data_IF_098699280941
#
_entry.id   IF_098699280941
#
_cell.length_a   1.000
_cell.length_b   1.000
_cell.length_c   1.000
_cell.angle_alpha   90.00
_cell.angle_beta   90.00
_cell.angle_gamma   90.00
#
_symmetry.space_group_name_H-M   'P 1'
#
loop_
_entity.id
_entity.type
_entity.pdbx_description
1 polymer ?
#
# COMPACT_ATOMS: atom_id res chain seq x y z
N UNK A 1 26.16 -17.76 0.83
CA UNK A 1 25.21 -17.17 1.85
C UNK A 1 25.33 -15.20 1.54
N UNK A 2 26.21 -15.10 0.86
CA UNK A 2 26.38 -13.34 0.23
C UNK A 2 25.16 -13.33 -0.65
N UNK A 3 25.00 -14.49 -1.95
CA UNK A 3 23.32 -14.20 -2.90
C UNK A 3 21.63 -14.16 -2.22
N UNK A 4 22.12 -14.27 -0.92
CA UNK A 4 20.93 -14.50 -0.39
C UNK A 4 20.66 -13.44 0.58
N UNK A 5 21.82 -12.70 1.40
CA UNK A 5 21.87 -11.78 1.65
C UNK A 5 21.82 -10.17 0.54
N UNK A 6 22.56 -10.29 -0.63
CA UNK A 6 22.58 -9.16 -1.88
C UNK A 6 20.68 -9.28 -2.31
N UNK A 7 19.83 -10.37 -2.45
CA UNK A 7 18.68 -10.24 -3.08
C UNK A 7 17.94 -9.82 -1.96
N UNK A 8 18.40 -10.32 -0.46
CA UNK A 8 17.52 -9.61 0.55
C UNK A 8 17.40 -7.84 0.55
N UNK A 9 18.49 -7.14 0.29
CA UNK A 9 18.47 -5.88 0.23
C UNK A 9 18.02 -5.54 -1.06
N UNK A 10 18.54 -5.93 -2.03
CA UNK A 10 17.97 -5.97 -3.09
C UNK A 10 16.28 -5.50 -3.06
N UNK A 11 15.52 -6.46 -2.74
CA UNK A 11 14.43 -6.60 -2.60
C UNK A 11 13.76 -5.15 -1.19
N UNK A 12 14.38 -4.66 -0.16
CA UNK A 12 14.24 -3.61 0.23
C UNK A 12 14.25 -2.16 -0.46
N UNK A 13 15.26 -2.36 -1.69
CA UNK A 13 15.84 -1.32 -2.33
C UNK A 13 14.43 -0.94 -3.15
N UNK A 14 14.60 -2.34 -3.99
CA UNK A 14 13.32 -2.22 -5.01
C UNK A 14 11.73 -1.54 -4.52
N UNK A 15 11.67 -2.14 -3.12
CA UNK A 15 10.11 -1.14 -2.38
C UNK A 15 10.65 -0.03 -2.05
N UNK A 16 11.31 0.71 -1.61
CA UNK A 16 11.57 1.75 -1.32
C UNK A 16 11.88 2.96 -2.47
N UNK A 17 12.36 2.51 -3.49
CA UNK A 17 11.95 2.77 -4.97
C UNK A 17 10.92 3.38 -5.19
N UNK A 18 9.33 3.02 -5.17
CA UNK A 18 8.08 3.42 -5.52
C UNK A 18 7.79 4.77 -4.71
N UNK A 19 8.33 4.31 -3.48
CA UNK A 19 7.88 5.64 -2.78
C UNK A 19 8.67 6.88 -2.69
N UNK A 20 10.15 6.21 -2.81
CA UNK A 20 10.41 7.52 -3.48
C UNK A 20 10.98 8.12 -4.66
N UNK A 21 10.41 7.40 -5.68
CA UNK A 21 9.66 8.01 -7.21
C UNK A 21 8.61 9.64 -6.94
N UNK A 22 7.35 8.65 -6.34
CA UNK A 22 6.18 9.68 -5.81
C UNK A 22 6.51 10.57 -5.32
N UNK A 23 7.80 10.33 -4.08
CA UNK A 23 8.04 11.63 -3.34
C UNK A 23 9.00 12.38 -4.50
N UNK A 24 9.65 11.83 -5.49
CA UNK A 24 10.10 13.12 -6.45
C UNK A 24 9.21 13.76 -7.27
N UNK A 25 8.06 13.34 -7.71
CA UNK A 25 7.32 13.72 -8.31
C UNK A 25 6.25 14.70 -7.96
N UNK A 26 5.65 14.36 -6.45
CA UNK A 26 5.44 15.50 -5.81
C UNK A 26 6.28 17.00 -5.32
N UNK A 27 7.78 16.59 -5.28
CA UNK A 27 8.69 17.52 -5.04
C UNK A 27 8.61 18.46 -6.43
N UNK A 28 8.87 17.63 -7.33
CA UNK A 28 8.93 18.54 -8.69
C UNK A 28 7.28 19.19 -8.93
N UNK A 29 6.63 19.05 -8.77
CA UNK A 29 4.80 19.24 -8.78
C UNK A 29 4.80 20.53 -7.86
N UNK A 30 5.34 20.74 -6.52
CA UNK A 30 5.61 21.67 -5.70
C UNK A 30 6.44 22.56 -6.05
N UNK A 31 7.81 22.32 -6.67
CA UNK A 31 8.63 23.22 -7.46
C UNK A 31 7.46 24.01 -8.58
N UNK A 32 7.05 23.14 -9.28
CA UNK A 32 6.40 24.20 -10.12
C UNK A 32 5.24 25.29 -9.69
N UNK A 33 4.28 24.68 -8.28
CA UNK A 33 3.81 25.76 -7.73
C UNK A 33 4.45 26.75 -7.17
N UNK A 34 5.93 26.84 -6.36
CA UNK A 34 6.41 27.56 -6.31
C UNK A 34 6.98 29.34 -7.27
N UNK A 35 6.44 28.53 -8.21
CA UNK A 35 6.36 29.58 -9.47
C UNK A 35 5.70 30.79 -9.34
N UNK A 36 4.13 30.39 -8.97
CA UNK A 36 2.73 31.22 -8.94
C UNK A 36 3.33 32.14 -8.14
N UNK A 37 2.98 33.46 -8.86
CA UNK A 37 3.08 34.84 -7.74
C UNK A 37 2.37 34.84 -6.71
N UNK A 38 0.94 34.03 -7.17
CA UNK A 38 -0.31 34.71 -5.88
C UNK A 38 0.36 33.92 -4.76
N UNK A 39 0.42 34.20 -3.60
CA UNK A 39 1.26 34.13 -2.54
C UNK A 39 -0.20 33.27 -1.59
N UNK A 40 -1.31 33.57 -1.40
CA UNK A 40 -2.35 32.85 -1.15
C UNK A 40 -2.32 31.47 -1.66
N UNK A 41 -2.68 31.27 -2.85
CA UNK A 41 -2.92 30.20 -3.57
C UNK A 41 -1.58 29.13 -3.85
N UNK A 42 -0.17 29.94 -3.46
CA UNK A 42 0.97 28.86 -3.22
C UNK A 42 0.96 28.31 -2.07
N UNK A 43 0.60 29.20 -1.26
CA UNK A 43 0.49 28.18 0.18
C UNK A 43 -0.17 27.09 0.63
N UNK A 44 -1.53 27.67 0.31
CA UNK A 44 -2.28 26.84 0.32
C UNK A 44 -2.05 25.53 -0.57
N UNK A 45 -1.78 25.68 -1.59
CA UNK A 45 -2.01 24.16 -2.74
C UNK A 45 -0.07 23.80 -2.55
N UNK A 46 0.49 24.01 -1.61
CA UNK A 46 1.89 23.01 -1.29
C UNK A 46 1.32 22.68 -0.31
N UNK A 47 0.08 22.97 0.72
CA UNK A 47 -0.38 22.32 1.95
C UNK A 47 -0.59 21.22 1.45
N UNK A 48 -1.97 21.46 0.39
CA UNK A 48 -2.74 20.67 -0.35
C UNK A 48 -1.75 19.46 -0.87
N UNK A 49 -1.18 19.66 -1.41
CA UNK A 49 -0.30 18.66 -2.33
C UNK A 49 1.09 17.76 -0.95
N UNK A 50 1.24 18.32 -0.22
CA UNK A 50 2.24 18.02 1.10
C UNK A 50 1.63 17.14 1.74
N UNK A 51 0.13 17.16 1.96
CA UNK A 51 -1.16 16.32 2.22
C UNK A 51 -1.15 15.33 1.49
N UNK A 52 -1.40 15.37 0.02
CA UNK A 52 -1.86 14.05 -0.62
C UNK A 52 -1.02 12.72 -1.00
N UNK A 53 0.91 14.03 -0.96
CA UNK A 53 1.87 13.09 -0.22
C UNK A 53 2.04 12.20 0.51
N UNK A 54 1.85 12.53 1.97
CA UNK A 54 2.20 11.68 3.00
C UNK A 54 0.72 11.36 2.87
N UNK A 55 -0.86 11.15 2.39
CA UNK A 55 -1.20 10.25 2.23
C UNK A 55 -1.40 9.00 1.21
N UNK A 56 -0.47 9.58 -0.04
CA UNK A 56 -0.11 8.54 -1.09
C UNK A 56 1.17 7.55 -0.58
N UNK A 57 2.08 7.94 0.33
CA UNK A 57 3.30 6.92 0.84
C UNK A 57 2.54 6.19 2.02
N UNK A 58 1.65 6.54 2.57
CA UNK A 58 0.73 5.89 3.42
C UNK A 58 0.21 4.41 3.22
N UNK A 59 -0.86 5.13 2.02
CA UNK A 59 -1.27 4.17 1.27
C UNK A 59 -0.59 3.06 0.74
N UNK A 60 0.52 3.11 -0.07
CA UNK A 60 1.87 2.10 -0.44
C UNK A 60 2.46 1.27 0.43
N UNK A 61 2.75 2.42 1.31
CA UNK A 61 3.69 1.30 2.48
C UNK A 61 2.99 0.78 3.24
N UNK A 62 1.20 0.57 3.67
CA UNK A 62 0.70 -0.01 4.15
C UNK A 62 0.30 -1.04 3.17
N UNK A 63 -0.04 -0.62 1.72
CA UNK A 63 -0.17 -2.00 1.31
C UNK A 63 0.92 -2.97 1.37
N UNK A 64 1.96 -2.39 0.98
CA UNK A 64 3.44 -3.33 1.09
C UNK A 64 3.74 -4.16 3.08
N UNK A 65 3.12 -3.54 4.08
CA UNK A 65 2.81 -4.09 4.91
C UNK A 65 1.72 -5.49 4.77
N UNK A 66 0.63 -5.19 4.01
CA UNK A 66 -0.32 -6.03 4.18
C UNK A 66 0.10 -7.09 3.08
N UNK A 67 1.08 -7.18 2.12
CA UNK A 67 2.00 -7.97 1.10
C UNK A 67 2.78 -8.86 1.77
N UNK A 68 3.26 -8.22 2.94
CA UNK A 68 4.42 -8.85 3.32
C UNK A 68 4.02 -9.69 4.19
N UNK A 69 2.44 -9.10 5.41
CA UNK A 69 2.39 -10.34 5.91
C UNK A 69 1.66 -11.42 5.36
N UNK A 70 0.84 -11.39 4.35
CA UNK A 70 0.21 -12.79 3.66
C UNK A 70 1.39 -13.03 3.83
N UNK A 71 2.52 -13.24 2.67
CA UNK A 71 3.87 -14.05 2.94
C UNK A 71 4.67 -14.81 3.95
N UNK A 72 4.52 -13.86 5.21
CA UNK A 72 4.95 -14.09 6.28
C UNK A 72 3.90 -15.88 6.69
N UNK A 73 2.13 -15.62 6.02
CA UNK A 73 1.72 -16.81 6.89
C UNK A 73 1.53 -18.14 5.52
N UNK A 74 2.13 -17.43 4.52
CA UNK A 74 2.33 -18.42 3.34
C UNK A 74 3.53 -19.52 3.49
N UNK A 75 4.84 -18.70 4.02
CA UNK A 75 5.79 -19.31 4.48
C UNK A 75 5.57 -20.67 6.09
N UNK A 76 4.53 -19.86 6.90
CA UNK A 76 4.03 -21.08 8.13
C UNK A 76 3.51 -21.81 7.14
N UNK A 77 2.36 -21.96 6.06
CA UNK A 77 1.67 -23.10 5.97
C UNK A 77 2.41 -24.42 4.74
N UNK A 78 3.66 -23.62 4.67
CA UNK A 78 4.74 -24.37 3.70
C UNK A 78 5.11 -25.11 4.93
N UNK A 79 5.59 -24.55 6.06
CA UNK A 79 6.71 -25.01 6.90
C UNK A 79 5.91 -26.21 7.74
N UNK A 80 4.40 -25.62 7.54
CA UNK A 80 3.48 -26.88 8.10
C UNK A 80 2.85 -28.12 7.49
N UNK A 81 3.31 -28.08 6.07
CA UNK A 81 3.13 -28.75 5.24
C UNK A 81 1.54 -28.55 4.73
N UNK A 82 1.03 -27.91 5.03
CA UNK A 82 -0.49 -27.28 4.64
C UNK A 82 -0.90 -27.27 3.59
N UNK A 83 -2.15 -27.41 2.49
CA UNK A 83 -2.14 -27.26 1.34
C UNK A 83 -1.99 -26.05 1.05
N UNK A 84 -1.29 -25.51 0.38
CA UNK A 84 -1.51 -24.10 0.11
C UNK A 84 -2.62 -23.12 -0.63
N UNK A 85 -3.93 -23.68 -0.84
CA UNK A 85 -4.87 -23.72 -2.20
C UNK A 85 -5.18 -22.43 -2.68
N UNK A 86 -4.45 -20.98 -1.46
CA UNK A 86 -4.47 -19.69 -2.19
C UNK A 86 -3.27 -19.32 -2.42
N UNK A 87 -2.47 -19.95 -2.18
CA UNK A 87 -1.06 -19.41 -2.85
C UNK A 87 -0.37 -18.82 -4.11
N UNK A 88 -1.25 -19.52 -5.04
CA UNK A 88 -1.24 -19.27 -6.42
C UNK A 88 -1.26 -17.47 -6.51
N UNK A 89 -1.86 -17.01 -6.18
CA UNK A 89 -1.94 -15.52 -6.58
C UNK A 89 -0.99 -14.82 -5.45
N UNK A 90 0.16 -15.17 -4.40
CA UNK A 90 1.01 -14.19 -3.78
C UNK A 90 1.98 -14.20 -4.96
N UNK A 91 2.46 -14.86 -5.90
CA UNK A 91 4.27 -14.92 -6.67
C UNK A 91 4.68 -15.82 -5.83
N UNK A 92 5.84 -15.89 -6.16
CA UNK A 92 6.82 -16.85 -5.60
C UNK A 92 7.65 -16.29 -4.00
N UNK A 93 6.96 -17.69 -3.36
CA UNK A 93 7.32 -17.07 -1.98
C UNK A 93 8.74 -17.36 -1.74
N UNK A 94 9.08 -16.60 -1.04
CA UNK A 94 11.08 -16.10 -0.28
C UNK A 94 10.56 -15.63 1.18
N UNK A 95 11.58 -16.33 1.82
CA UNK A 95 11.68 -16.05 3.17
C UNK A 95 12.10 -14.33 3.17
N UNK A 96 13.18 -13.82 2.43
CA UNK A 96 13.11 -12.53 2.34
C UNK A 96 12.02 -11.57 2.61
N UNK A 97 10.63 -12.26 2.13
CA UNK A 97 9.60 -11.38 2.03
C UNK A 97 8.60 -11.12 3.12
N UNK A 98 8.74 -12.13 3.84
CA UNK A 98 8.14 -12.42 5.81
C UNK A 98 8.00 -10.96 6.43
N UNK A 99 7.35 -10.63 7.22
CA UNK A 99 6.74 -9.69 7.90
C UNK A 99 7.70 -9.96 9.11
N UNK A 100 8.72 -8.78 9.29
CA UNK A 100 9.30 -8.16 10.34
C UNK A 100 8.91 -6.91 10.94
N UNK A 101 9.11 -6.55 11.90
CA UNK A 101 8.49 -5.12 12.40
C UNK A 101 9.74 -4.16 11.79
N UNK A 102 11.15 -4.74 12.43
CA UNK A 102 12.58 -4.07 11.54
C UNK A 102 12.41 -3.32 10.24
N UNK A 103 11.81 -4.39 9.37
CA UNK A 103 11.77 -3.70 7.89
C UNK A 103 10.67 -2.56 8.14
N UNK A 104 9.76 -2.57 8.32
CA UNK A 104 9.08 -0.89 8.51
C UNK A 104 10.18 -0.28 8.91
N UNK A 105 11.09 0.00 9.93
CA UNK A 105 12.35 0.98 9.94
C UNK A 105 13.29 1.11 8.94
N UNK A 106 13.67 -0.11 8.57
CA UNK A 106 14.76 -0.35 7.39
C UNK A 106 14.11 0.15 6.11
N UNK A 107 12.80 0.42 6.17
CA UNK A 107 12.44 1.05 4.74
C UNK A 107 12.05 2.32 4.71
N UNK A 108 11.93 2.89 6.19
CA UNK A 108 11.93 4.66 6.46
C UNK A 108 13.05 5.13 6.14
N UNK A 109 14.26 4.24 7.00
CA UNK A 109 15.58 4.90 7.10
C UNK A 109 15.70 5.30 5.09
N UNK A 110 15.50 3.61 4.25
CA UNK A 110 16.20 3.84 2.99
C UNK A 110 15.85 5.20 2.56
N UNK A 111 14.43 5.39 2.16
CA UNK A 111 13.28 6.46 1.66
C UNK A 111 13.99 7.66 2.19
N UNK A 112 14.18 8.18 3.22
CA UNK A 112 14.66 9.02 4.00
C UNK A 112 16.59 9.66 4.02
N UNK A 113 17.45 8.32 3.40
CA UNK A 113 18.49 8.58 3.97
C UNK A 113 19.46 9.83 2.91
N UNK A 114 18.40 10.20 1.72
CA UNK A 114 18.88 10.36 0.61
C UNK A 114 18.21 11.80 0.63
N UNK A 115 16.88 12.32 1.05
CA UNK A 115 17.07 13.87 1.95
C UNK A 115 17.98 14.14 3.09
N UNK A 116 17.56 13.23 4.31
CA UNK A 116 18.58 13.84 5.09
C UNK A 116 20.04 14.00 4.91
N UNK A 117 20.58 13.24 4.22
CA UNK A 117 22.42 13.55 3.57
C UNK A 117 22.07 15.25 3.03
N UNK A 118 21.71 15.35 2.20
CA UNK A 118 21.25 16.50 1.16
C UNK A 118 20.89 17.38 2.09
N UNK A 119 19.95 17.20 3.22
CA UNK A 119 19.65 18.55 4.24
C UNK A 119 21.10 18.74 5.03
N UNK A 120 22.12 17.78 5.01
CA UNK A 120 22.77 18.14 6.03
C UNK A 120 24.16 18.85 5.32
N UNK A 121 24.49 18.32 4.19
CA UNK A 121 25.31 18.92 3.55
C UNK A 121 24.76 20.36 3.04
N UNK A 122 23.31 20.39 2.67
CA UNK A 122 22.85 21.77 2.34
C UNK A 122 23.19 22.81 3.85
N UNK A 123 23.06 22.29 4.90
CA UNK A 123 23.19 22.98 6.30
C UNK A 123 24.38 23.66 6.52
N UNK A 124 25.40 22.18 6.60
CA UNK A 124 26.27 22.59 7.03
C UNK A 124 27.54 23.02 5.96
N UNK A 125 27.30 22.68 4.90
CA UNK A 125 28.50 22.83 3.83
C UNK A 125 28.00 24.42 2.97
N UNK A 126 26.74 25.27 3.07
CA UNK A 126 26.60 26.18 2.62
C UNK A 126 26.37 26.26 0.79
N UNK A 127 26.28 24.91 0.77
CA UNK A 127 26.57 24.54 -0.77
C UNK A 127 25.24 25.17 -1.36
N UNK A 128 25.08 25.49 -2.35
CA UNK A 128 24.12 26.14 -3.37
C UNK A 128 23.94 24.88 -4.36
N UNK A 129 24.70 24.36 -4.63
CA UNK A 129 24.74 22.91 -5.41
C UNK A 129 23.77 21.67 -5.03
N UNK A 130 23.86 21.59 -3.50
CA UNK A 130 23.42 21.13 -2.23
C UNK A 130 21.67 21.21 -2.68
N UNK A 131 21.81 22.66 -2.27
CA UNK A 131 20.45 23.20 -2.14
C UNK A 131 19.59 23.13 -3.39
N UNK A 132 20.06 22.96 -4.79
CA UNK A 132 19.19 22.98 -5.40
C UNK A 132 19.14 21.52 -6.05
N UNK A 133 19.79 20.62 -5.80
CA UNK A 133 20.05 19.11 -5.82
C UNK A 133 18.50 18.76 -4.73
N UNK A 134 18.09 19.39 -3.30
CA UNK A 134 17.71 19.04 -2.03
C UNK A 134 16.01 19.81 -3.27
N UNK A 135 16.08 20.54 -3.65
CA UNK A 135 14.92 20.87 -4.12
C UNK A 135 14.16 20.00 -5.42
N UNK A 136 15.07 20.02 -6.04
CA UNK A 136 14.66 18.79 -7.62
C UNK A 136 14.62 17.27 -7.14
N UNK A 137 15.26 16.83 -5.93
CA UNK A 137 15.13 15.62 -5.52
C UNK A 137 14.08 15.64 -4.32
N UNK A 138 14.39 16.24 -3.11
CA UNK A 138 13.84 16.20 -2.34
C UNK A 138 12.62 17.42 -1.70
N UNK A 139 11.72 17.99 -3.00
CA UNK A 139 11.26 19.45 -2.77
C UNK A 139 10.72 19.15 -1.95
N UNK A 140 9.31 17.61 -1.65
CA UNK A 140 8.72 17.75 -0.61
C UNK A 140 9.16 18.13 0.50
N UNK A 141 9.56 18.04 0.85
CA UNK A 141 10.75 18.05 2.50
C UNK A 141 10.91 19.47 2.92
N UNK A 142 11.75 20.07 1.73
CA UNK A 142 12.12 21.69 1.48
C UNK A 142 11.30 23.11 1.61
N UNK A 143 10.29 22.59 0.08
CA UNK A 143 9.73 23.40 0.04
C UNK A 143 8.44 24.36 0.61
N UNK A 144 7.59 23.02 1.27
CA UNK A 144 6.57 23.70 2.11
C UNK A 144 7.42 24.56 3.15
N UNK A 145 8.50 24.28 4.13
CA UNK A 145 8.93 25.29 5.02
C UNK A 145 9.94 26.73 4.40
N UNK A 146 9.94 26.05 3.49
CA UNK A 146 10.44 27.32 2.44
C UNK A 146 9.15 28.34 2.09
N UNK A 147 8.04 27.74 1.50
CA UNK A 147 7.11 28.71 1.62
C UNK A 147 6.77 29.31 2.52
N UNK A 148 6.57 29.06 3.74
CA UNK A 148 6.31 29.55 5.11
C UNK A 148 7.20 30.72 5.24
N UNK A 149 8.58 30.07 5.02
CA UNK A 149 9.59 31.85 5.57
C UNK A 149 9.67 32.68 4.41
N UNK A 150 8.75 32.40 3.17
CA UNK A 150 8.83 33.28 2.26
C UNK A 150 7.58 34.29 2.62
N UNK A 151 6.79 33.76 2.86
CA UNK A 151 5.23 34.47 3.21
C UNK A 151 5.58 35.06 4.73
N UNK A 152 6.44 34.89 5.83
CA UNK A 152 7.01 35.77 6.94
C UNK A 152 7.92 36.49 6.89
N UNK A 153 8.72 36.20 6.00
CA UNK A 153 9.89 37.26 5.97
C UNK A 153 10.45 37.77 4.78
N UNK A 154 9.89 37.30 3.67
CA UNK A 154 9.82 38.09 2.29
C UNK A 154 9.33 39.28 1.97
N UNK A 155 10.01 40.37 1.50
CA UNK A 155 9.42 41.45 0.61
C UNK A 155 9.90 40.75 -0.80
N UNK A 156 8.70 41.58 -1.52
CA UNK A 156 8.89 40.65 -2.76
C UNK A 156 10.11 41.10 -4.17
N UNK A 157 10.81 41.58 -3.73
CA UNK A 157 12.54 41.95 -4.56
C UNK A 157 13.35 40.94 -3.94
N UNK A 158 12.99 40.05 -2.77
CA UNK A 158 14.31 39.05 -2.32
C UNK A 158 13.99 37.85 -2.44
N UNK A 159 13.08 37.47 -3.32
CA UNK A 159 12.91 36.02 -3.52
C UNK A 159 13.92 34.80 -4.02
N UNK A 160 15.07 35.57 -4.54
CA UNK A 160 16.18 34.93 -4.95
C UNK A 160 16.91 34.65 -3.64
N UNK A 161 17.19 35.79 -3.01
CA UNK A 161 18.14 35.81 -1.32
C UNK A 161 17.25 34.88 -0.59
N UNK A 162 16.06 34.85 -0.17
CA UNK A 162 15.27 34.24 0.05
C UNK A 162 16.06 32.57 0.17
N UNK A 163 15.62 32.13 -0.60
CA UNK A 163 16.53 30.75 -1.18
C UNK A 163 18.26 30.38 -0.17
N UNK A 164 18.84 31.93 0.40
CA UNK A 164 20.11 31.54 0.62
C UNK A 164 20.23 31.64 2.13
N UNK A 165 19.09 32.09 2.74
CA UNK A 165 18.55 32.47 3.82
C UNK A 165 17.98 31.55 5.10
N UNK A 166 16.79 30.82 3.77
CA UNK A 166 16.01 29.67 4.44
C UNK A 166 16.57 28.82 5.40
N UNK A 167 15.84 28.71 6.27
CA UNK A 167 16.28 27.61 7.27
C UNK A 167 16.18 26.42 6.83
N UNK A 168 17.29 25.46 6.07
CA UNK A 168 17.15 24.25 5.84
C UNK A 168 16.79 23.54 7.03
N UNK A 169 17.30 23.76 8.05
CA UNK A 169 16.90 22.69 9.24
C UNK A 169 15.29 22.70 9.57
N UNK A 170 14.24 23.02 9.45
CA UNK A 170 12.66 23.23 9.73
C UNK A 170 12.67 21.52 8.35
N UNK A 171 13.42 21.24 7.43
CA UNK A 171 13.14 20.23 6.68
C UNK A 171 13.34 18.91 7.47
N UNK A 172 13.54 18.60 8.68
CA UNK A 172 14.11 17.71 9.26
C UNK A 172 12.71 17.01 10.23
N UNK A 173 11.91 18.74 10.32
CA UNK A 173 10.62 18.43 10.76
C UNK A 173 9.89 17.23 9.89
N UNK A 174 9.82 17.71 8.38
CA UNK A 174 8.89 17.01 7.81
C UNK A 174 9.68 15.17 7.22
N UNK A 175 11.09 15.54 7.33
CA UNK A 175 11.46 14.24 7.16
C UNK A 175 11.06 13.21 8.35
N UNK A 176 11.04 13.60 9.54
CA UNK A 176 11.01 12.90 10.70
C UNK A 176 8.95 12.93 10.74
N UNK A 177 8.49 13.56 10.46
CA UNK A 177 7.00 13.02 10.33
C UNK A 177 6.73 12.22 9.20
N UNK A 178 7.65 12.09 7.69
CA UNK A 178 7.72 11.12 6.77
C UNK A 178 7.82 9.79 7.50
N UNK A 179 9.06 9.88 8.20
CA UNK A 179 9.87 8.74 9.28
C UNK A 179 8.64 7.98 9.48
N UNK A 180 8.15 8.38 10.72
CA UNK A 180 6.80 8.10 11.79
C UNK A 180 5.46 7.28 10.52
N UNK A 181 5.36 8.45 9.77
CA UNK A 181 4.70 7.60 8.76
C UNK A 181 4.82 6.40 8.33
N UNK A 182 5.79 6.65 7.29
CA UNK A 182 6.03 5.11 6.46
C UNK A 182 6.05 4.03 8.16
N UNK A 183 6.73 3.98 9.32
CA UNK A 183 6.78 2.91 10.03
C UNK A 183 5.14 2.76 10.42
N UNK A 184 4.96 3.52 10.48
CA UNK A 184 3.02 3.16 11.32
C UNK A 184 2.41 3.12 9.98
N UNK A 185 2.48 3.49 8.63
CA UNK A 185 1.97 2.96 7.90
C UNK A 185 2.12 0.83 7.78
N UNK A 186 3.52 1.07 7.68
CA UNK A 186 3.56 -0.57 7.68
C UNK A 186 3.08 -1.39 8.67
N UNK A 187 3.42 -0.91 9.91
CA UNK A 187 2.82 -1.66 11.13
C UNK A 187 1.59 -1.98 10.78
N UNK A 188 0.19 -0.99 10.63
CA UNK A 188 -0.79 -0.71 10.14
C UNK A 188 -1.88 -1.90 9.52
N UNK A 189 -0.87 -1.73 8.21
CA UNK A 189 -0.54 -2.86 7.14
C UNK A 189 -1.27 -4.13 7.46
N UNK A 190 0.44 -4.84 8.36
CA UNK A 190 0.56 -5.88 9.04
C UNK A 190 -0.59 -6.36 9.98
N UNK A 191 -1.15 -5.04 10.83
CA UNK A 191 -1.91 -5.50 11.72
C UNK A 191 -3.18 -5.95 11.02
N UNK A 192 -3.62 -4.93 9.92
CA UNK A 192 -5.21 -4.99 9.62
C UNK A 192 -5.10 -6.72 9.20
N UNK A 193 -3.86 -7.05 8.34
CA UNK A 193 -4.03 -8.25 7.53
C UNK A 193 -3.81 -9.71 8.56
N UNK A 194 -3.43 -9.34 9.29
CA UNK A 194 -3.52 -10.80 10.62
C UNK A 194 -5.11 -10.52 11.48
N UNK A 195 -5.38 -9.74 11.38
CA UNK A 195 -6.82 -9.01 11.59
C UNK A 195 -7.58 -9.98 10.31
N UNK A 196 -7.67 -9.93 9.03
CA UNK A 196 -8.49 -10.05 8.01
C UNK A 196 -8.40 -11.74 8.54
N UNK A 197 -7.08 -12.67 8.32
CA UNK A 197 -6.92 -13.65 8.38
C UNK A 197 -7.04 -14.62 9.62
N UNK A 198 -7.41 -14.08 10.58
CA UNK A 198 -8.12 -14.36 11.72
C UNK A 198 -9.91 -14.65 11.76
N UNK A 199 -10.13 -13.51 10.73
CA UNK A 199 -11.40 -13.84 10.33
C UNK A 199 -11.64 -14.45 9.87
N UNK A 200 -11.02 -14.60 8.70
CA UNK A 200 -10.95 -15.88 7.70
C UNK A 200 -10.90 -17.25 8.49
N UNK A 201 -9.82 -17.44 9.09
CA UNK A 201 -9.68 -18.68 10.10
C UNK A 201 -11.10 -19.39 10.86
N UNK A 202 -11.92 -18.26 11.55
CA UNK A 202 -12.99 -18.56 12.68
C UNK A 202 -13.89 -18.73 12.07
N UNK A 203 -13.95 -18.50 10.08
CA UNK A 203 -15.00 -18.29 9.86
C UNK A 203 -15.12 -20.43 8.74
N UNK A 204 -13.46 -20.43 8.63
CA UNK A 204 -13.23 -21.50 8.06
C UNK A 204 -14.05 -22.89 9.00
N UNK A 205 -13.75 -22.59 10.61
CA UNK A 205 -14.04 -23.13 11.47
C UNK A 205 -15.44 -23.57 11.74
N UNK A 206 -15.59 -22.69 11.89
CA UNK A 206 -17.98 -22.57 11.91
C UNK A 206 -18.03 -23.07 10.57
N UNK A 207 -17.76 -23.34 9.25
CA UNK A 207 -18.10 -23.71 8.51
C UNK A 207 -17.82 -25.10 7.97
N UNK A 208 -16.59 -25.67 8.76
CA UNK A 208 -16.26 -26.87 9.39
C UNK A 208 -17.19 -27.71 10.07
N UNK A 209 -17.15 -26.94 11.00
CA UNK A 209 -18.38 -27.15 12.45
C UNK A 209 -19.42 -27.40 11.88
N UNK A 210 -20.30 -26.67 10.75
CA UNK A 210 -21.42 -27.12 10.43
C UNK A 210 -21.88 -28.45 9.36
N UNK A 211 -20.56 -28.85 8.81
CA UNK A 211 -20.57 -29.79 7.31
C UNK A 211 -20.28 -30.81 8.71
N UNK A 212 -19.87 -30.96 10.06
CA UNK A 212 -19.58 -31.65 10.34
C UNK A 212 -21.16 -31.96 10.97
N UNK A 213 -21.42 -31.55 11.92
CA UNK A 213 -22.89 -31.42 12.21
C UNK A 213 -24.12 -32.01 10.66
N UNK A 214 -23.87 -31.69 9.68
CA UNK A 214 -24.68 -31.75 8.89
C UNK A 214 -24.40 -33.27 8.35
N UNK A 215 -23.07 -33.95 8.30
CA UNK A 215 -22.40 -35.47 8.39
C UNK A 215 -23.06 -36.36 9.75
N UNK A 216 -23.24 -35.63 10.70
CA UNK A 216 -23.83 -36.55 11.78
C UNK A 216 -25.25 -36.35 11.87
N UNK A 217 -26.21 -35.75 10.93
CA UNK A 217 -27.71 -35.40 11.19
C UNK A 217 -27.65 -36.53 9.89
N UNK A 218 -26.72 -36.27 9.18
CA UNK A 218 -27.06 -37.54 7.92
C UNK A 218 -26.77 -39.05 8.27
N UNK A 219 -25.72 -39.30 9.04
CA UNK A 219 -25.50 -40.41 9.66
C UNK A 219 -26.49 -41.13 10.83
N UNK A 220 -26.58 -40.30 11.61
CA UNK A 220 -27.76 -40.57 12.20
C UNK A 220 -29.48 -40.52 11.86
N UNK A 221 -29.71 -40.67 10.50
CA UNK A 221 -30.97 -41.15 9.85
C UNK A 221 -30.86 -42.90 10.29
N UNK A 222 -32.29 -42.30 10.25
CA UNK A 222 -32.45 -43.89 11.01
C UNK A 222 -32.35 -45.03 9.16
N UNK A 223 -31.48 -46.09 9.62
CA UNK A 223 -31.28 -47.41 8.35
C UNK A 223 -32.40 -47.87 8.68
N UNK A 224 -33.51 -47.63 8.11
CA UNK A 224 -34.76 -48.35 8.55
C UNK A 224 -35.88 -48.13 8.34
N UNK A 225 -36.66 -48.29 7.26
CA UNK A 225 -37.83 -48.19 6.40
C UNK A 225 -38.36 -48.08 5.26
N UNK A 226 -37.88 -49.44 4.91
CA UNK A 226 -38.71 -49.73 3.61
C UNK A 226 -40.41 -49.50 3.59
N UNK A 227 -40.93 -49.22 2.76
CA UNK A 227 -42.06 -48.76 2.46
C UNK A 227 -43.49 -49.00 3.06
N UNK A 228 -44.00 -47.54 2.49
CA UNK A 228 -45.12 -47.44 2.41
C UNK A 228 -45.83 -47.06 0.97
N UNK A 229 -46.33 -47.63 -0.30
CA UNK A 229 -46.91 -47.42 -1.46
C UNK A 229 -48.11 -46.88 -1.06
N UNK A 230 -48.61 -45.28 -0.87
CA UNK A 230 -50.04 -45.21 -0.86
C UNK A 230 -50.29 -44.29 -2.29
N UNK A 231 -50.94 -45.07 -3.07
CA UNK A 231 -51.24 -44.84 -4.11
C UNK A 231 -52.85 -44.14 -3.94
N UNK A 232 -53.18 -42.74 -3.96
CA UNK A 232 -54.21 -42.48 -4.75
C UNK A 232 -54.29 -40.89 -5.30
N UNK A 233 -53.82 -40.59 -6.77
CA UNK A 233 -55.30 -40.28 -7.56
C UNK A 233 -55.77 -38.92 -7.26
N UNK A 234 -55.47 -38.06 -7.94
CA UNK A 234 -55.89 -37.52 -9.53
C UNK A 234 -55.21 -36.38 -10.44
N UNK A 235 -54.97 -36.19 -11.33
CA UNK A 235 -54.24 -35.13 -12.20
C UNK A 235 -55.20 -34.12 -12.51
N UNK A 236 -53.71 -32.92 -12.16
CA UNK A 236 -54.48 -31.99 -13.19
C UNK A 236 -53.45 -31.42 -14.14
N UNK A 237 -54.01 -31.74 -15.89
CA UNK A 237 -52.81 -31.46 -17.00
C UNK A 237 -53.66 -29.77 -17.15
N UNK A 238 -52.54 -29.14 -17.37
CA UNK A 238 -52.63 -28.13 -18.92
C UNK A 238 -51.11 -27.30 -19.03
N UNK A 239 -50.82 -28.34 -20.21
CA UNK A 239 -50.52 -27.12 -21.47
C UNK A 239 -49.31 -26.19 -20.92
N UNK A 240 -48.15 -25.75 -21.67
CA UNK A 240 -48.13 -25.84 -22.69
C UNK A 240 -46.78 -25.48 -23.34
N UNK A 241 -45.98 -26.00 -24.37
CA UNK A 241 -45.02 -25.12 -25.38
C UNK A 241 -43.78 -24.48 -24.82
N UNK A 242 -42.69 -25.78 -25.42
CA UNK A 242 -41.64 -25.82 -26.06
C UNK A 242 -40.94 -24.52 -26.56
N UNK A 243 -39.76 -24.77 -26.86
CA UNK A 243 -38.40 -23.66 -26.73
C UNK A 243 -37.90 -23.42 -27.89
N UNK A 244 -37.05 -21.85 -28.24
CA UNK A 244 -36.61 -21.65 -29.11
C UNK A 244 -35.24 -21.10 -29.01
N UNK A 245 -34.07 -21.56 -29.71
CA UNK A 245 -32.86 -21.43 -29.66
C UNK A 245 -33.24 -20.05 -30.49
N UNK A 246 -31.78 -19.28 -30.71
CA UNK A 246 -30.97 -18.50 -31.11
C UNK A 246 -29.69 -17.31 -30.60
N UNK A 247 -28.62 -17.17 -30.63
CA UNK A 247 -27.67 -17.32 -31.40
C UNK A 247 -27.83 -16.12 -32.42
N UNK A 248 -26.21 -15.74 -32.16
CA UNK A 248 -26.38 -14.19 -32.38
C UNK A 248 -24.67 -13.85 -32.27
N UNK A 249 -24.10 -14.46 -33.01
CA UNK A 249 -22.56 -13.59 -33.40
C UNK A 249 -22.67 -12.31 -33.71
N UNK A 250 -22.13 -11.49 -33.82
CA UNK A 250 -21.62 -10.18 -34.67
C UNK A 250 -21.04 -9.27 -33.93
N UNK A 251 -20.17 -7.86 -34.22
CA UNK A 251 -19.01 -7.89 -34.76
C UNK A 251 -18.40 -6.77 -34.72
N UNK A 252 -16.98 -6.77 -34.96
CA UNK A 252 -16.01 -5.40 -34.71
C UNK A 252 -16.04 -4.63 -35.78
N UNK A 253 -15.68 -3.44 -35.46
CA UNK A 253 -15.42 -2.33 -36.40
C UNK A 253 -14.78 -1.44 -35.20
N UNK A 254 -13.43 -1.10 -35.15
CA UNK A 254 -12.70 0.03 -36.10
C UNK A 254 -13.31 1.63 -36.29
N UNK A 255 -13.18 2.56 -35.68
CA UNK A 255 -12.36 4.11 -36.05
C UNK A 255 -11.28 3.96 -34.97
#
# INVERSE_FOLDING_TARGET
>A
MIGKIGWSIWEYFRRSVTPFFMNLMFGMTMLAISTISIVELKLVLMFVIAAADCLLVFILVRAAGENAYKMKVIGQLIRENRPTGSAQDAGTYRVSKEYRWYKGLILAAAVNLIPVILTLVSALGENLGARVTLMLLCGWCYLPPFSIYQTVFGTEAEQVDAYLYSSVWWSFVLIGIQFILVVVAYYLGATKEKVHQYVLARQTESIEEGIARHQANNSNAPKGGKAHAQNNGKPHAQNGGKPSVQNGKKGAKKH
#
